data_IF_384919225176
#
_entry.id   IF_384919225176
#
_cell.length_a   1.000
_cell.length_b   1.000
_cell.length_c   1.000
_cell.angle_alpha   90.00
_cell.angle_beta   90.00
_cell.angle_gamma   90.00
#
_symmetry.space_group_name_H-M   'P 1'
#
loop_
_entity.id
_entity.type
_entity.pdbx_description
1 polymer ?
#
# COMPACT_ATOMS: atom_id res chain seq x y z
N UNK A 1 8.04 -21.93 13.76
CA UNK A 1 9.29 -21.49 13.72
C UNK A 1 9.55 -21.09 15.28
N UNK A 2 9.16 -20.52 15.71
CA UNK A 2 8.83 -20.33 17.33
C UNK A 2 9.23 -21.49 17.80
N UNK A 3 8.62 -22.10 18.21
CA UNK A 3 8.58 -23.32 19.01
C UNK A 3 9.70 -24.17 18.28
N UNK A 4 10.48 -24.43 17.17
CA UNK A 4 11.38 -25.37 16.60
C UNK A 4 12.45 -24.16 17.35
N UNK A 5 12.57 -23.35 17.69
CA UNK A 5 13.82 -22.48 18.19
C UNK A 5 13.91 -23.13 19.47
N UNK A 6 12.74 -23.64 20.08
CA UNK A 6 12.90 -23.66 21.56
C UNK A 6 12.04 -22.93 22.92
N UNK A 7 12.17 -21.57 22.09
CA UNK A 7 11.27 -20.81 22.58
C UNK A 7 9.63 -21.12 23.74
N UNK A 8 9.74 -21.06 24.81
CA UNK A 8 8.45 -21.62 25.53
C UNK A 8 7.46 -20.44 25.27
N UNK A 9 8.13 -19.19 25.68
CA UNK A 9 7.19 -17.92 26.00
C UNK A 9 7.67 -16.46 25.30
N UNK A 10 6.76 -16.20 24.88
CA UNK A 10 6.90 -14.73 23.98
C UNK A 10 6.50 -13.79 25.02
N UNK A 11 7.41 -12.59 25.16
CA UNK A 11 6.97 -11.68 26.66
C UNK A 11 6.34 -10.80 25.84
N UNK A 12 6.54 -10.37 24.54
CA UNK A 12 5.68 -9.43 23.67
C UNK A 12 5.40 -9.88 22.19
N UNK A 13 4.20 -10.13 21.76
CA UNK A 13 4.04 -10.09 20.11
C UNK A 13 3.57 -8.36 19.77
N UNK A 14 4.41 -7.84 18.85
CA UNK A 14 4.51 -6.49 18.37
C UNK A 14 4.69 -7.07 17.27
N UNK A 15 3.39 -5.70 16.41
CA UNK A 15 2.75 -5.42 15.39
C UNK A 15 2.63 -4.25 14.58
N UNK A 16 2.51 -3.71 13.93
CA UNK A 16 1.29 -2.76 13.26
C UNK A 16 0.78 -3.04 11.94
N UNK A 17 -0.15 -2.81 11.38
CA UNK A 17 -0.85 -2.41 10.28
C UNK A 17 -1.08 -4.13 10.27
N UNK A 18 -1.08 -4.89 8.97
CA UNK A 18 -1.28 -6.35 9.23
C UNK A 18 -0.26 -7.11 10.43
N UNK A 19 0.72 -6.73 10.83
CA UNK A 19 1.44 -7.43 11.20
C UNK A 19 0.70 -7.46 12.76
N UNK A 20 -0.34 -6.22 13.15
CA UNK A 20 -0.51 -5.72 14.44
C UNK A 20 -2.12 -7.19 14.23
N UNK A 21 -2.56 -7.07 13.47
CA UNK A 21 -3.42 -8.32 12.92
C UNK A 21 -2.93 -9.51 13.67
N UNK A 22 -1.66 -9.76 13.01
CA UNK A 22 -1.04 -11.31 13.23
C UNK A 22 -0.66 -11.11 14.91
N UNK A 23 -0.19 -9.82 15.66
CA UNK A 23 -0.41 -10.21 16.70
C UNK A 23 -1.15 -10.34 17.87
N UNK A 24 -2.54 -9.87 17.56
CA UNK A 24 -3.55 -9.54 17.78
C UNK A 24 -3.97 -11.35 17.92
N UNK A 25 -3.95 -12.08 16.78
CA UNK A 25 -4.35 -13.66 16.99
C UNK A 25 -3.35 -14.42 17.32
N UNK A 26 -2.26 -13.77 17.38
CA UNK A 26 -1.00 -14.54 18.36
C UNK A 26 -1.54 -14.69 19.79
N UNK A 27 -2.07 -13.49 20.53
CA UNK A 27 -2.12 -13.46 21.41
C UNK A 27 -3.85 -14.16 22.17
N UNK A 28 -4.76 -14.40 21.04
CA UNK A 28 -5.96 -14.73 21.44
C UNK A 28 -5.59 -16.59 21.21
N UNK A 29 -4.68 -17.27 20.40
CA UNK A 29 -4.58 -18.70 19.68
C UNK A 29 -3.68 -18.75 21.22
N UNK A 30 -2.80 -18.21 21.23
CA UNK A 30 -1.52 -18.61 22.01
C UNK A 30 -1.84 -18.47 23.42
N UNK A 31 -3.12 -18.03 24.09
CA UNK A 31 -2.78 -17.50 25.14
C UNK A 31 -1.56 -17.18 26.13
N UNK A 32 -1.93 -16.60 27.56
CA UNK A 32 -0.53 -16.27 28.07
C UNK A 32 0.63 -17.20 28.21
N UNK A 33 0.45 -18.25 27.90
CA UNK A 33 1.05 -19.58 28.57
C UNK A 33 2.08 -19.39 26.86
N UNK A 34 1.67 -19.07 25.79
CA UNK A 34 2.79 -18.70 24.27
C UNK A 34 3.29 -16.96 24.40
N UNK A 35 1.92 -16.38 24.66
CA UNK A 35 2.55 -14.81 24.27
C UNK A 35 1.77 -13.87 25.49
N UNK A 36 2.69 -13.59 26.26
CA UNK A 36 2.53 -13.20 27.61
C UNK A 36 1.82 -11.39 27.66
N UNK A 37 2.30 -10.99 26.21
CA UNK A 37 1.43 -9.36 26.23
C UNK A 37 1.29 -8.93 24.36
N UNK A 38 0.69 -8.00 24.54
CA UNK A 38 0.11 -8.18 22.27
C UNK A 38 0.97 -6.52 22.90
N UNK A 39 1.42 -6.16 21.34
CA UNK A 39 1.40 -5.14 21.19
C UNK A 39 0.95 -4.36 19.75
N UNK A 40 -0.09 -3.98 19.57
CA UNK A 40 -0.96 -3.63 18.32
C UNK A 40 -0.92 -2.18 17.77
N UNK A 41 -0.26 -1.74 16.69
CA UNK A 41 0.09 -0.55 16.30
C UNK A 41 -1.06 -0.31 14.92
N UNK A 42 -1.88 0.44 14.85
CA UNK A 42 -2.51 1.17 13.58
C UNK A 42 -3.23 0.34 12.81
N UNK A 43 -3.86 -0.81 13.07
CA UNK A 43 -4.49 -1.99 13.00
C UNK A 43 -6.03 -2.75 14.09
N UNK A 44 -7.05 -3.16 12.89
CA UNK A 44 -7.76 -3.00 13.96
C UNK A 44 -7.97 -4.92 14.41
N UNK A 45 -9.11 -5.02 15.30
CA UNK A 45 -9.93 -6.62 15.19
C UNK A 45 -9.97 -7.24 13.76
N UNK A 46 -10.69 -6.74 13.18
CA UNK A 46 -11.32 -7.02 11.97
C UNK A 46 -11.08 -6.07 10.39
N UNK A 47 -11.38 -6.28 9.19
CA UNK A 47 -11.16 -5.21 8.25
C UNK A 47 -12.56 -4.39 8.29
N UNK A 48 -12.97 -3.24 8.16
CA UNK A 48 -13.58 -2.42 7.95
C UNK A 48 -14.29 -2.50 7.00
N UNK A 49 -15.06 -1.90 6.36
CA UNK A 49 -16.08 -1.58 5.01
C UNK A 49 -15.10 -0.98 3.86
N UNK A 50 -14.45 0.34 4.51
CA UNK A 50 -13.27 0.90 3.45
C UNK A 50 -12.24 0.10 3.26
N UNK A 51 -11.26 -0.47 4.42
CA UNK A 51 -10.29 -1.16 4.17
C UNK A 51 -10.76 -2.56 3.03
N UNK A 52 -11.60 -3.02 3.17
CA UNK A 52 -12.28 -4.08 2.24
C UNK A 52 -12.61 -3.47 0.54
N UNK A 53 -12.86 -2.77 0.34
CA UNK A 53 -12.68 -1.71 -1.03
C UNK A 53 -11.73 -1.12 -1.71
N UNK A 54 -11.13 -1.08 -0.28
CA UNK A 54 -9.38 -0.46 -0.71
C UNK A 54 -8.65 -1.67 -1.17
N UNK A 55 -8.77 -2.69 -0.50
CA UNK A 55 -8.04 -4.49 -1.06
C UNK A 55 -8.81 -4.59 -2.67
N UNK A 56 -10.14 -4.60 -2.28
CA UNK A 56 -10.79 -5.21 -3.36
C UNK A 56 -10.19 -4.32 -5.01
N UNK A 57 -9.94 -2.86 -4.72
CA UNK A 57 -9.79 -2.52 -5.75
C UNK A 57 -8.42 -2.66 -6.36
N UNK A 58 -7.36 -3.14 -5.45
CA UNK A 58 -5.96 -3.12 -5.36
C UNK A 58 -5.91 -4.56 -5.98
N UNK A 59 -6.94 -5.72 -5.58
CA UNK A 59 -6.64 -6.97 -6.25
C UNK A 59 -7.58 -7.25 -7.89
N UNK A 60 -8.77 -6.15 -7.90
CA UNK A 60 -9.16 -6.06 -9.47
C UNK A 60 -7.93 -5.50 -10.25
N UNK A 61 -7.41 -4.90 -9.87
CA UNK A 61 -6.63 -3.97 -10.98
C UNK A 61 -5.61 -4.98 -11.47
N UNK A 62 -4.89 -5.96 -10.43
CA UNK A 62 -4.28 -7.03 -10.99
C UNK A 62 -5.27 -7.50 -11.59
N UNK A 63 -5.88 -8.29 -11.27
CA UNK A 63 -6.76 -9.57 -12.19
C UNK A 63 -7.48 -9.32 -12.77
N UNK A 64 -7.29 -7.75 -13.01
CA UNK A 64 -7.51 -7.23 -15.17
C UNK A 64 -6.65 -7.26 -15.81
N UNK A 65 -5.25 -7.01 -15.37
CA UNK A 65 -4.14 -7.20 -16.38
C UNK A 65 -4.47 -7.86 -17.21
N UNK A 66 -4.12 -7.94 -18.51
CA UNK A 66 -3.93 -9.01 -19.39
C UNK A 66 -2.99 -9.95 -19.46
N UNK A 67 -2.34 -9.68 -18.49
CA UNK A 67 -0.64 -10.60 -18.29
C UNK A 67 -1.11 -11.13 -17.02
N UNK A 68 -2.25 -11.01 -16.15
CA UNK A 68 -2.73 -11.83 -15.40
C UNK A 68 -3.01 -13.50 -15.53
N UNK A 69 -2.45 -14.39 -14.69
CA UNK A 69 -2.42 -15.61 -15.58
C UNK A 69 -3.33 -16.90 -13.90
N UNK A 70 -3.82 -16.51 -13.58
CA UNK A 70 -4.26 -16.92 -12.64
C UNK A 70 -3.04 -17.08 -11.12
N UNK A 71 -2.50 -15.51 -11.12
CA UNK A 71 -0.94 -16.04 -10.25
C UNK A 71 0.21 -17.07 -10.77
N UNK A 72 -0.04 -17.36 -12.03
CA UNK A 72 1.12 -17.34 -12.56
C UNK A 72 1.54 -16.03 -13.38
N UNK A 73 0.98 -15.47 -13.75
CA UNK A 73 1.51 -13.82 -14.84
C UNK A 73 1.73 -12.82 -13.81
N UNK A 74 2.56 -12.28 -14.27
CA UNK A 74 3.87 -10.72 -13.56
C UNK A 74 2.41 -10.00 -13.56
N UNK A 75 1.32 -9.20 -13.85
CA UNK A 75 0.95 -8.71 -13.56
C UNK A 75 0.94 -7.37 -13.61
N UNK A 76 2.21 -6.66 -14.31
CA UNK A 76 3.52 -5.40 -13.16
C UNK A 76 2.36 -4.41 -13.70
N UNK A 77 1.31 -3.84 -14.63
CA UNK A 77 0.79 -2.75 -14.61
C UNK A 77 -0.03 -2.43 -13.66
N UNK A 78 -0.88 -3.94 -13.64
CA UNK A 78 -1.73 -3.90 -12.25
C UNK A 78 -1.40 -3.74 -10.87
N UNK A 79 -0.38 -4.65 -10.18
CA UNK A 79 0.07 -4.60 -9.58
C UNK A 79 1.26 -2.89 -8.83
N UNK A 80 1.85 -2.31 -10.62
CA UNK A 80 1.81 -1.19 -9.71
C UNK A 80 0.46 -0.32 -9.54
N UNK A 81 -0.25 -0.22 -10.60
CA UNK A 81 -2.20 0.98 -10.02
C UNK A 81 -2.15 -0.11 -8.21
N UNK A 82 -2.53 -1.00 -8.30
CA UNK A 82 -2.42 -1.61 -6.72
C UNK A 82 -1.65 -0.68 -5.88
N UNK A 83 -0.09 -0.96 -6.11
CA UNK A 83 0.46 -0.19 -5.56
C UNK A 83 -0.25 1.59 -5.27
N UNK A 84 -0.17 2.18 -6.08
CA UNK A 84 -0.47 3.43 -6.17
C UNK A 84 -1.46 3.55 -5.56
N UNK A 85 -2.75 2.63 -5.31
CA UNK A 85 -3.86 3.01 -5.07
C UNK A 85 -3.67 3.01 -3.05
N UNK A 86 -2.63 1.76 -2.94
CA UNK A 86 -2.32 1.50 -1.65
C UNK A 86 -1.36 2.82 -0.96
N UNK A 87 -0.86 3.78 -1.66
CA UNK A 87 0.07 5.05 -1.39
C UNK A 87 -0.44 5.54 -1.35
N UNK A 88 -2.00 5.70 -1.70
CA UNK A 88 -3.05 6.95 -1.39
C UNK A 88 -3.95 6.45 0.27
N UNK A 89 -4.21 5.32 0.41
CA UNK A 89 -4.24 5.13 1.53
C UNK A 89 -3.69 4.69 2.51
N UNK A 90 -2.23 5.64 2.21
CA UNK A 90 -0.94 5.16 3.85
C UNK A 90 -0.92 6.76 4.08
N UNK A 91 -1.43 7.88 3.73
CA UNK A 91 -1.31 9.08 4.21
C UNK A 91 -2.51 9.42 3.90
N UNK A 92 -2.84 10.89 4.85
CA UNK A 92 -3.68 11.95 4.83
C UNK A 92 -3.94 12.77 3.63
N UNK A 93 -5.11 13.12 3.58
CA UNK A 93 -5.37 14.37 2.61
C UNK A 93 -4.64 15.46 3.07
N UNK A 94 -4.58 16.04 4.10
CA UNK A 94 -3.73 17.29 4.38
C UNK A 94 -1.84 17.31 3.89
N UNK A 95 -1.62 15.42 4.09
CA UNK A 95 -0.36 14.90 3.78
C UNK A 95 0.08 15.17 2.68
N UNK A 96 -0.68 15.01 1.59
CA UNK A 96 -1.29 15.24 0.20
C UNK A 96 -1.09 16.52 0.04
N UNK A 97 -1.92 17.21 0.76
CA UNK A 97 -1.79 18.20 -0.16
C UNK A 97 -0.80 19.10 0.77
N UNK A 98 -0.07 19.28 1.70
CA UNK A 98 1.59 19.84 1.75
C UNK A 98 2.52 19.35 1.44
N UNK A 99 2.45 18.18 0.96
CA UNK A 99 4.07 17.78 0.02
C UNK A 99 3.30 18.20 -1.10
N UNK A 100 2.35 18.44 -1.88
CA UNK A 100 2.15 18.16 -3.43
C UNK A 100 1.35 19.39 -4.26
N UNK A 101 0.10 19.71 -2.98
CA UNK A 101 -0.48 20.97 -3.44
C UNK A 101 -0.84 20.20 -5.09
N UNK A 102 -1.12 21.46 -5.79
CA UNK A 102 -1.02 21.49 -7.60
C UNK A 102 0.34 22.13 -7.90
N UNK A 103 0.94 21.38 -7.40
CA UNK A 103 2.66 21.56 -7.76
C UNK A 103 3.19 20.74 -9.00
N UNK A 104 3.41 21.41 -10.34
CA UNK A 104 4.00 20.99 -11.70
C UNK A 104 4.92 20.10 -11.38
N UNK A 105 5.00 19.13 -12.55
CA UNK A 105 6.01 18.07 -12.70
C UNK A 105 7.46 19.53 -13.28
N UNK A 106 8.36 19.17 -13.15
CA UNK A 106 9.87 20.07 -13.11
C UNK A 106 9.24 20.46 -14.60
N UNK A 107 9.16 19.17 -15.17
CA UNK A 107 8.99 19.39 -17.21
C UNK A 107 8.11 20.51 -17.29
N UNK A 108 6.51 19.80 -16.62
CA UNK A 108 5.65 21.25 -17.00
C UNK A 108 5.82 22.88 -16.54
N UNK A 109 6.19 22.88 -15.29
CA UNK A 109 6.53 23.58 -14.43
C UNK A 109 7.80 24.36 -15.73
N UNK A 110 8.70 23.90 -16.52
CA UNK A 110 9.87 24.96 -17.10
C UNK A 110 8.89 25.04 -18.68
N UNK A 111 8.04 24.49 -19.35
CA UNK A 111 7.08 24.78 -20.49
C UNK A 111 6.19 25.52 -19.92
N UNK A 112 5.15 25.83 -18.86
CA UNK A 112 3.84 26.34 -19.08
C UNK A 112 4.19 27.90 -17.82
N UNK A 113 5.40 27.29 -16.86
CA UNK A 113 5.31 28.19 -15.54
C UNK A 113 4.57 27.79 -14.67
N UNK A 114 2.95 27.75 -14.40
CA UNK A 114 2.26 27.52 -13.46
C UNK A 114 0.96 26.82 -14.17
N UNK A 115 0.06 25.91 -13.00
CA UNK A 115 -1.26 25.20 -13.83
C UNK A 115 -2.12 25.92 -14.44
N UNK A 116 -2.31 27.05 -14.14
CA UNK A 116 -3.17 28.08 -14.81
C UNK A 116 -2.97 28.25 -16.56
N UNK A 117 -1.66 28.76 -16.56
CA UNK A 117 -1.06 28.87 -18.02
C UNK A 117 -1.71 27.83 -18.81
N UNK A 118 -1.14 26.46 -17.90
CA UNK A 118 -1.10 25.86 -18.61
C UNK A 118 -2.47 25.15 -19.53
N UNK A 119 -3.28 25.36 -18.17
CA UNK A 119 -5.17 24.90 -18.87
C UNK A 119 -5.02 25.66 -19.61
N UNK A 120 -4.59 26.95 -19.28
CA UNK A 120 -4.83 28.11 -20.54
C UNK A 120 -4.35 27.62 -22.06
N UNK A 121 -3.64 27.16 -22.53
CA UNK A 121 -2.91 26.76 -23.49
C UNK A 121 -3.59 25.17 -23.92
N UNK A 122 -4.32 24.84 -23.54
CA UNK A 122 -5.40 23.82 -23.86
C UNK A 122 -4.33 22.73 -23.19
N UNK A 123 -3.47 22.19 -22.68
CA UNK A 123 -2.53 21.23 -22.32
C UNK A 123 -3.12 20.54 -20.94
N UNK A 124 -2.87 19.39 -20.82
CA UNK A 124 -2.90 18.86 -19.71
C UNK A 124 -2.30 18.66 -18.42
N UNK A 125 -2.08 19.45 -17.44
CA UNK A 125 -1.31 19.90 -16.62
C UNK A 125 -0.52 18.19 -15.74
N UNK A 126 0.63 18.08 -15.69
CA UNK A 126 1.09 17.17 -15.37
C UNK A 126 1.75 17.62 -13.82
N UNK A 127 1.33 16.69 -12.47
CA UNK A 127 1.64 16.81 -11.44
C UNK A 127 2.49 16.17 -10.52
N UNK A 128 3.37 17.00 -9.54
CA UNK A 128 4.24 16.12 -8.86
C UNK A 128 3.55 15.26 -8.15
N UNK A 129 2.56 14.94 -7.90
CA UNK A 129 1.71 13.98 -6.72
C UNK A 129 1.68 13.12 -7.95
N UNK A 130 1.70 12.66 -9.56
CA UNK A 130 1.51 11.87 -10.19
C UNK A 130 2.94 11.21 -10.14
N UNK A 131 3.85 11.74 -10.27
CA UNK A 131 5.20 11.43 -10.78
C UNK A 131 5.91 11.05 -9.49
N UNK A 132 5.32 11.07 -8.28
CA UNK A 132 5.24 10.59 -6.88
C UNK A 132 4.69 9.04 -6.92
N UNK A 133 3.51 8.95 -7.64
CA UNK A 133 2.82 7.93 -7.58
C UNK A 133 3.66 7.07 -8.87
N UNK A 134 4.04 7.15 -9.55
CA UNK A 134 4.64 6.34 -10.95
C UNK A 134 6.63 5.97 -10.38
N UNK A 135 6.68 6.68 -9.47
CA UNK A 135 8.34 6.59 -9.02
C UNK A 135 7.66 5.03 -7.81
N UNK A 136 6.74 5.22 -6.77
CA UNK A 136 6.59 4.36 -5.67
C UNK A 136 5.94 3.14 -6.61
N UNK A 137 5.26 3.20 -7.67
CA UNK A 137 4.96 1.72 -7.98
C UNK A 137 6.31 0.91 -8.75
N UNK A 138 7.01 1.80 -9.54
CA UNK A 138 8.55 1.01 -10.36
C UNK A 138 9.23 0.84 -9.00
N UNK A 139 9.93 1.43 -7.97
CA UNK A 139 10.11 0.86 -7.02
C UNK A 139 9.73 -0.35 -6.03
N UNK A 140 8.45 -0.34 -6.55
CA UNK A 140 7.79 -1.78 -5.35
C UNK A 140 7.74 -3.18 -6.59
N UNK A 141 7.16 -2.45 -8.15
CA UNK A 141 7.39 -3.73 -9.20
C UNK A 141 8.67 -4.69 -9.32
N UNK A 142 10.47 -3.79 -8.46
CA UNK A 142 11.30 -4.68 -8.57
C UNK A 142 11.61 -5.81 -7.57
N UNK A 143 10.44 -5.68 -6.35
CA UNK A 143 10.78 -6.25 -5.00
C UNK A 143 9.51 -6.96 -4.43
N UNK A 144 8.56 -6.96 -5.39
CA UNK A 144 7.26 -7.78 -5.07
C UNK A 144 6.08 -8.60 -6.27
N UNK A 145 5.51 -9.47 -5.81
CA UNK A 145 4.88 -10.24 -6.15
C UNK A 145 3.50 -10.34 -6.71
N UNK A 146 2.84 -10.61 -7.84
CA UNK A 146 1.44 -10.04 -7.52
C UNK A 146 0.67 -10.90 -7.21
N UNK A 147 0.96 -12.47 -7.44
CA UNK A 147 0.41 -13.62 -6.74
C UNK A 147 0.26 -13.48 -4.93
N UNK A 148 1.61 -13.33 -4.63
CA UNK A 148 1.40 -12.73 -3.33
C UNK A 148 0.87 -11.74 -2.96
N UNK A 149 0.73 -10.70 -3.52
CA UNK A 149 -0.38 -9.29 -3.12
C UNK A 149 -2.10 -9.71 -3.08
N UNK A 150 -2.19 -10.88 -3.52
CA UNK A 150 -3.92 -11.32 -3.99
C UNK A 150 -4.16 -11.99 -3.01
N UNK A 151 -3.24 -12.66 -2.76
CA UNK A 151 -3.48 -13.61 -1.25
C UNK A 151 -3.52 -13.55 -0.09
N UNK A 152 -2.54 -12.32 -0.13
CA UNK A 152 -2.86 -11.63 1.29
C UNK A 152 -3.72 -11.08 1.73
#
# INVERSE_FOLDING_TARGET
VVSSLGVKNIKFALGGSLGGMQALEWGLLGGPSLVSSVVAIACGARHTAWQIAISEVQRASIMRDPTWDEGQGKSLSGLGLARQIAMISYRSHNAYDTKFGRGLSKQAANKHGDTDTCISSGEVPHFNVEGYLQYQDKKFLSRFDAASYVRC
#
